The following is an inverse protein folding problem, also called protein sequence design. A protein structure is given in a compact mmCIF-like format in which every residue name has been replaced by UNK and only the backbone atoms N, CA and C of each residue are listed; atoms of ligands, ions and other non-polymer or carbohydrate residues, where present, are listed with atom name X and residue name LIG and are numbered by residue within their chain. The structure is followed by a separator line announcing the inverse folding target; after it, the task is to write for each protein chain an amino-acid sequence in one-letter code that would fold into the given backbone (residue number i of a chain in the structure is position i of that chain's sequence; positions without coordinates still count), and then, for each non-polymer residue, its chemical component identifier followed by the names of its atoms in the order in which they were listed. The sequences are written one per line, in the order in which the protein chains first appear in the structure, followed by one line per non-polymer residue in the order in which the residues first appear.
data_IF_973145209940
#
_entry.id   IF_973145209940
#
_cell.length_a   1.000
_cell.length_b   1.000
_cell.length_c   1.000
_cell.angle_alpha   90.00
_cell.angle_beta   90.00
_cell.angle_gamma   90.00
#
_symmetry.space_group_name_H-M   'P 1'
#
loop_
_entity.id
_entity.type
_entity.pdbx_description
1 polymer ?
#
# COMPACT_ATOMS: atom_id res chain seq x y z
N UNK A 1 12.29 29.84 -11.13
CA UNK A 1 12.49 28.53 -11.52
C UNK A 1 10.89 27.57 -10.99
N UNK A 2 11.05 26.73 -12.05
CA UNK A 2 10.18 25.76 -11.81
C UNK A 2 10.61 25.21 -10.67
N UNK A 3 9.34 24.95 -9.44
CA UNK A 3 9.36 24.10 -8.00
C UNK A 3 8.07 23.10 -8.74
N UNK A 4 8.89 22.08 -9.08
CA UNK A 4 7.92 20.96 -9.49
C UNK A 4 6.72 20.54 -8.37
N UNK A 5 5.45 19.99 -8.95
CA UNK A 5 4.75 19.72 -7.61
C UNK A 5 5.53 18.09 -7.25
N UNK A 6 5.43 18.23 -5.79
CA UNK A 6 5.39 17.36 -4.98
C UNK A 6 4.64 16.87 -4.92
N UNK A 7 3.63 16.08 -5.50
CA UNK A 7 2.67 15.00 -4.99
C UNK A 7 3.53 13.89 -4.02
N UNK A 8 3.13 14.39 -2.85
CA UNK A 8 3.91 12.97 -1.61
C UNK A 8 2.23 12.39 -1.78
N UNK A 9 2.71 10.84 -1.75
CA UNK A 9 2.13 10.05 -1.72
C UNK A 9 1.44 9.26 -0.65
N UNK A 10 -0.19 9.60 -0.45
CA UNK A 10 -0.90 8.50 0.76
C UNK A 10 -1.53 8.01 -0.45
N UNK A 11 -0.71 6.56 -1.05
CA UNK A 11 -1.69 5.67 -1.82
C UNK A 11 -2.21 4.85 -1.26
N UNK A 12 -3.32 4.76 -1.26
CA UNK A 12 -4.22 3.16 -0.46
C UNK A 12 -5.40 3.78 -1.90
N UNK A 13 -5.60 4.43 -2.59
CA UNK A 13 -6.40 3.66 -3.57
C UNK A 13 -5.55 3.03 -4.87
N UNK A 14 -5.44 2.06 -5.25
CA UNK A 14 -4.81 0.78 -6.19
C UNK A 14 -5.61 1.93 -7.11
N UNK A 15 -4.46 2.33 -7.87
CA UNK A 15 -4.68 2.96 -9.30
C UNK A 15 -5.19 2.22 -10.64
N UNK A 16 -6.81 1.85 -10.32
CA UNK A 16 -7.23 2.09 -11.89
C UNK A 16 -7.41 2.79 -12.85
N UNK A 17 -6.14 3.03 -13.39
CA UNK A 17 -6.20 3.97 -14.35
C UNK A 17 -5.85 3.21 -16.06
N UNK A 18 -7.15 2.75 -16.12
CA UNK A 18 -6.87 2.10 -17.34
C UNK A 18 -6.51 3.45 -18.48
N UNK A 19 -5.82 3.43 -19.08
CA UNK A 19 -4.85 4.36 -20.04
C UNK A 19 -4.57 3.25 -21.33
N UNK A 20 -5.65 3.03 -22.31
CA UNK A 20 -5.00 1.94 -23.04
C UNK A 20 -3.88 2.26 -23.93
N UNK A 21 -2.80 1.25 -24.09
CA UNK A 21 -1.37 1.13 -24.33
C UNK A 21 -2.23 1.46 -26.03
N UNK A 22 -2.13 2.42 -26.87
CA UNK A 22 -2.18 2.37 -28.21
C UNK A 22 -0.21 3.04 -27.77
N UNK A 23 0.00 2.16 -29.27
CA UNK A 23 1.50 2.03 -30.04
C UNK A 23 0.91 3.25 -31.07
N UNK A 24 1.95 4.33 -31.24
CA UNK A 24 2.12 4.66 -32.28
C UNK A 24 3.86 5.86 -32.69
N UNK A 25 4.57 5.50 -32.74
CA UNK A 25 5.29 6.54 -33.31
C UNK A 25 6.42 7.70 -33.15
N UNK A 26 6.98 7.88 -33.17
CA UNK A 26 7.95 8.73 -33.28
C UNK A 26 7.88 10.04 -34.08
N UNK A 27 6.86 11.12 -33.97
CA UNK A 27 7.87 12.07 -34.34
C UNK A 27 6.93 13.66 -33.63
N UNK A 28 7.74 14.30 -33.08
CA UNK A 28 7.39 16.03 -32.70
C UNK A 28 6.46 16.52 -32.17
N UNK A 29 5.59 16.21 -31.10
CA UNK A 29 4.88 17.02 -30.51
C UNK A 29 5.23 18.08 -29.90
N UNK A 30 4.73 19.74 -30.47
CA UNK A 30 4.25 20.84 -29.79
C UNK A 30 3.72 20.84 -28.49
N UNK A 31 4.11 20.88 -27.36
CA UNK A 31 3.44 20.78 -25.60
C UNK A 31 2.19 21.36 -25.92
N UNK A 32 1.14 20.28 -26.09
CA UNK A 32 -0.40 20.72 -25.39
C UNK A 32 -0.50 21.32 -24.56
N UNK A 33 -0.52 22.62 -23.79
CA UNK A 33 -1.08 22.28 -22.03
C UNK A 33 -1.59 21.13 -22.16
N UNK A 34 -1.43 20.17 -20.85
CA UNK A 34 -2.33 19.26 -20.25
C UNK A 34 -3.49 20.16 -19.47
N UNK A 35 -4.97 19.97 -19.86
CA UNK A 35 -5.94 20.39 -19.18
C UNK A 35 -5.57 19.97 -17.72
N UNK A 36 -5.77 20.64 -16.84
CA UNK A 36 -6.04 20.35 -15.53
C UNK A 36 -6.82 19.70 -15.18
N UNK A 37 -7.30 17.99 -14.34
CA UNK A 37 -8.31 17.08 -14.03
C UNK A 37 -8.62 17.58 -13.05
N UNK A 38 -10.30 17.94 -12.95
CA UNK A 38 -10.69 18.45 -11.95
C UNK A 38 -12.18 17.82 -11.36
N UNK A 39 -12.52 16.48 -12.26
CA UNK A 39 -13.53 15.86 -11.94
C UNK A 39 -12.98 14.88 -11.77
N UNK A 40 -14.09 14.05 -10.39
CA UNK A 40 -13.32 12.52 -9.55
C UNK A 40 -14.96 12.00 -9.37
N UNK A 41 -14.22 11.18 -9.63
CA UNK A 41 -15.30 9.56 -9.55
C UNK A 41 -15.13 8.50 -9.21
N UNK A 42 -15.65 8.25 -8.10
CA UNK A 42 -14.82 6.65 -7.02
C UNK A 42 -16.14 5.88 -6.92
N UNK A 43 -15.67 5.36 -7.94
CA UNK A 43 -17.39 4.27 -7.93
C UNK A 43 -17.25 3.06 -6.81
N UNK A 44 -15.91 2.65 -6.09
CA UNK A 44 -15.44 1.58 -4.97
C UNK A 44 -16.19 2.86 -4.25
N UNK A 45 -16.34 3.80 -3.69
CA UNK A 45 -17.28 4.33 -2.58
C UNK A 45 -18.08 5.04 -2.84
N UNK A 46 -18.85 5.24 -3.89
CA UNK A 46 -20.12 5.79 -4.54
C UNK A 46 -20.19 7.17 -4.55
N UNK A 47 -18.82 7.74 -4.45
CA UNK A 47 -18.52 9.48 -4.73
C UNK A 47 -18.09 9.99 -5.94
N UNK A 48 -18.86 11.13 -6.36
CA UNK A 48 -18.16 11.76 -7.77
C UNK A 48 -18.36 13.25 -7.22
N UNK A 49 -17.21 14.26 -7.53
CA UNK A 49 -16.94 15.81 -7.18
C UNK A 49 -16.12 16.78 -8.38
N UNK A 50 -16.31 17.69 -7.97
CA UNK A 50 -15.31 18.16 -8.99
C UNK A 50 -14.46 19.12 -8.09
N UNK A 51 -13.35 19.26 -7.90
CA UNK A 51 -12.34 20.56 -7.50
C UNK A 51 -12.04 21.60 -7.60
N UNK A 52 -12.38 23.13 -7.12
CA UNK A 52 -12.16 24.25 -7.60
C UNK A 52 -11.10 24.20 -8.36
N UNK A 53 -11.11 24.78 -9.96
CA UNK A 53 -9.93 25.06 -10.42
C UNK A 53 -8.45 26.09 -9.67
N UNK A 54 -9.57 26.84 -8.92
CA UNK A 54 -8.36 27.52 -8.23
C UNK A 54 -7.52 27.23 -7.50
N UNK A 55 -7.98 26.10 -6.43
CA UNK A 55 -7.06 25.21 -5.44
C UNK A 55 -5.59 24.11 -6.65
N UNK A 56 -5.97 23.99 -7.93
CA UNK A 56 -5.14 23.36 -8.38
C UNK A 56 -4.27 24.25 -9.45
N UNK A 57 -4.57 25.13 -9.64
CA UNK A 57 -3.97 26.60 -11.01
C UNK A 57 -2.98 27.21 -9.49
N UNK A 58 -3.24 27.48 -8.58
CA UNK A 58 -2.33 28.55 -7.73
C UNK A 58 -1.07 28.11 -7.13
N UNK A 59 -0.30 29.47 -7.10
CA UNK A 59 1.27 29.07 -6.86
C UNK A 59 1.22 28.93 -5.33
N UNK A 60 1.93 27.82 -5.08
CA UNK A 60 2.07 27.48 -3.23
C UNK A 60 0.63 26.98 -2.68
N UNK A 61 -0.11 26.35 -3.37
CA UNK A 61 -0.85 25.74 -2.61
C UNK A 61 -0.83 23.99 -2.79
N UNK A 62 -0.61 23.17 -1.92
CA UNK A 62 -0.17 21.74 -1.58
C UNK A 62 -1.53 21.52 -1.49
N UNK A 63 -2.10 20.48 -2.01
CA UNK A 63 -3.42 19.81 -1.19
C UNK A 63 -2.88 18.23 -1.16
N UNK A 64 -2.88 17.87 0.32
CA UNK A 64 -2.55 16.26 -0.09
C UNK A 64 -3.59 15.32 -0.08
N UNK A 65 -4.08 14.69 -0.88
CA UNK A 65 -5.67 13.55 -0.56
C UNK A 65 -4.95 12.65 -0.10
N UNK A 66 -5.96 12.36 0.97
CA UNK A 66 -6.04 10.86 1.64
C UNK A 66 -7.06 10.73 1.68
N UNK A 67 -6.94 9.56 1.42
CA UNK A 67 -8.47 8.25 0.95
C UNK A 67 -8.04 7.15 1.32
N UNK A 68 -9.03 6.32 1.99
CA UNK A 68 -9.27 4.76 1.81
C UNK A 68 -10.65 3.96 1.43
N UNK A 69 -10.56 3.18 1.13
CA UNK A 69 -11.62 2.07 1.16
C UNK A 69 -11.61 0.83 1.86
N UNK A 70 -12.54 0.45 2.82
CA UNK A 70 -12.30 -0.51 4.00
C UNK A 70 -13.68 -1.46 4.19
N UNK A 71 -13.77 -2.33 3.30
CA UNK A 71 -15.13 -3.22 3.48
C UNK A 71 -15.37 -3.56 4.83
N UNK A 72 -14.45 -3.88 5.70
CA UNK A 72 -14.49 -4.45 7.65
C UNK A 72 -14.44 -3.15 8.23
N UNK A 73 -14.13 -1.76 8.06
CA UNK A 73 -13.99 -1.02 9.06
C UNK A 73 -14.83 -0.20 9.41
N UNK A 74 -15.59 0.43 11.10
CA UNK A 74 -16.82 1.33 10.63
C UNK A 74 -17.16 1.96 10.00
N UNK A 75 -15.67 2.59 9.44
CA UNK A 75 -15.60 3.85 8.48
C UNK A 75 -15.37 2.98 7.11
N UNK A 76 -16.34 3.19 5.85
CA UNK A 76 -16.39 2.19 4.92
C UNK A 76 -15.29 2.93 3.92
N UNK A 77 -15.26 4.50 3.96
CA UNK A 77 -14.31 5.33 2.95
C UNK A 77 -14.65 6.59 3.34
N UNK A 78 -13.14 6.79 3.29
CA UNK A 78 -12.91 8.27 3.40
C UNK A 78 -12.13 9.03 2.23
N UNK A 79 -13.00 10.52 1.80
CA UNK A 79 -11.61 10.99 0.77
C UNK A 79 -11.65 12.92 1.75
N UNK A 80 -10.21 12.90 1.77
CA UNK A 80 -9.85 14.00 2.43
C UNK A 80 -8.78 15.21 2.02
N UNK A 81 -8.63 15.92 2.03
CA UNK A 81 -7.65 16.71 1.57
C UNK A 81 -6.99 17.94 2.23
N UNK A 82 -5.68 17.31 3.00
CA UNK A 82 -5.07 18.39 3.55
C UNK A 82 -4.60 19.23 2.55
N UNK A 83 -4.81 20.64 3.38
CA UNK A 83 -4.00 22.15 3.22
C UNK A 83 -2.71 21.82 3.78
N UNK A 84 -1.27 21.64 3.24
CA UNK A 84 0.34 21.58 3.51
C UNK A 84 0.81 23.29 3.39
N UNK A 85 1.31 24.06 3.63
CA UNK A 85 2.14 25.18 3.83
C UNK A 85 3.25 24.83 2.86
N UNK A 86 4.47 25.02 2.37
CA UNK A 86 5.25 25.10 1.59
C UNK A 86 6.37 25.53 2.41
N UNK A 87 6.10 26.14 3.34
CA UNK A 87 6.54 26.25 4.92
C UNK A 87 6.88 24.76 5.54
N UNK A 88 6.17 24.33 5.47
CA UNK A 88 6.12 23.07 6.03
C UNK A 88 6.37 21.55 5.98
N UNK A 89 6.54 21.96 4.37
CA UNK A 89 7.44 20.51 3.89
C UNK A 89 8.29 20.04 4.32
N UNK A 90 9.46 20.52 4.85
CA UNK A 90 10.77 19.96 5.30
C UNK A 90 11.04 19.44 6.24
N UNK A 91 9.39 19.96 7.04
CA UNK A 91 9.15 19.41 9.08
C UNK A 91 8.18 18.12 8.13
N UNK A 92 7.26 17.78 7.34
CA UNK A 92 6.78 16.76 7.07
C UNK A 92 7.73 15.48 6.87
N UNK A 93 8.77 16.54 5.97
CA UNK A 93 9.53 14.95 5.54
C UNK A 93 11.17 14.75 5.83
N UNK A 94 10.66 15.61 7.56
CA UNK A 94 11.61 15.08 8.37
C UNK A 94 11.12 13.92 9.17
N UNK A 95 11.62 12.64 9.49
CA UNK A 95 11.48 11.48 10.01
C UNK A 95 11.43 11.69 11.75
N UNK A 96 12.46 12.83 12.17
CA UNK A 96 12.81 12.89 13.30
C UNK A 96 12.20 13.94 14.16
N UNK A 97 11.18 14.93 13.09
CA UNK A 97 10.65 16.04 13.48
C UNK A 97 9.72 15.32 14.67
N UNK A 98 9.91 16.50 15.89
CA UNK A 98 8.70 16.33 16.87
C UNK A 98 7.34 17.19 16.88
N UNK A 99 7.18 17.91 15.71
CA UNK A 99 5.98 18.64 15.43
C UNK A 99 5.17 17.92 15.13
N UNK A 100 3.58 17.66 16.04
CA UNK A 100 2.42 16.88 15.78
C UNK A 100 2.48 16.81 13.79
N UNK A 101 1.99 16.04 13.18
CA UNK A 101 1.13 16.52 12.11
C UNK A 101 0.03 17.28 11.59
N UNK A 102 -0.69 17.23 12.44
CA UNK A 102 -1.88 17.56 12.59
C UNK A 102 -1.61 19.43 13.15
N UNK A 103 -0.37 19.70 12.97
CA UNK A 103 -0.15 21.09 13.72
C UNK A 103 0.57 21.66 12.15
N UNK A 104 1.21 20.89 11.22
CA UNK A 104 2.09 20.79 9.66
C UNK A 104 1.31 20.68 8.72
N UNK A 105 -0.13 20.10 8.76
CA UNK A 105 -1.15 20.51 7.59
C UNK A 105 -2.51 19.91 8.32
N UNK A 106 -3.65 20.95 7.61
CA UNK A 106 -5.15 20.86 8.07
C UNK A 106 -5.70 20.39 6.70
N UNK A 107 -7.14 19.23 7.78
CA UNK A 107 -8.12 19.29 6.48
C UNK A 107 -9.15 20.28 6.19
N UNK A 108 -9.05 20.35 4.93
CA UNK A 108 -10.15 21.59 4.25
C UNK A 108 -11.41 20.99 3.94
N UNK A 109 -11.57 19.85 3.86
CA UNK A 109 -12.94 18.99 3.90
C UNK A 109 -12.70 17.15 3.92
N UNK A 110 -13.58 16.39 3.86
CA UNK A 110 -13.73 15.19 4.04
C UNK A 110 -14.84 15.04 3.59
N UNK A 111 -15.02 14.13 2.90
CA UNK A 111 -16.32 13.11 2.40
C UNK A 111 -16.20 11.90 3.31
N UNK A 112 -16.98 11.48 3.94
CA UNK A 112 -17.04 9.80 4.73
C UNK A 112 -18.17 8.99 4.58
N UNK A 113 -17.93 8.19 4.27
CA UNK A 113 -18.71 7.02 3.28
C UNK A 113 -19.21 5.84 4.59
N UNK A 114 -20.36 5.76 5.34
CA UNK A 114 -20.61 4.93 6.54
C UNK A 114 -21.75 3.97 6.14
N UNK A 115 -21.40 2.61 6.37
CA UNK A 115 -22.66 1.47 6.29
C UNK A 115 -23.81 2.26 7.29
N UNK A 116 -24.95 1.52 6.33
CA UNK A 116 -25.75 1.83 7.56
C UNK A 116 -25.78 1.54 9.27
N UNK A 117 -25.32 0.36 9.66
CA UNK A 117 -25.16 -0.28 10.99
C UNK A 117 -24.35 0.38 11.54
N UNK A 118 -23.55 1.20 11.02
CA UNK A 118 -22.14 1.51 11.39
C UNK A 118 -22.23 2.89 11.42
N UNK A 119 -23.52 3.78 11.76
CA UNK A 119 -23.40 5.29 11.41
C UNK A 119 -23.78 5.66 12.85
N UNK A 120 -23.39 4.92 14.40
CA UNK A 120 -23.82 5.16 15.23
C UNK A 120 -22.65 4.44 16.35
N UNK A 121 -21.74 3.96 15.26
CA UNK A 121 -20.41 3.65 15.67
C UNK A 121 -19.32 4.61 16.55
N UNK A 122 -18.70 4.45 17.28
CA UNK A 122 -17.54 5.33 18.11
C UNK A 122 -16.44 5.85 17.46
N UNK A 123 -16.10 5.28 16.16
CA UNK A 123 -15.08 5.61 15.10
C UNK A 123 -15.77 6.83 14.49
N UNK A 124 -16.93 6.59 13.73
CA UNK A 124 -17.45 7.41 12.99
C UNK A 124 -17.90 8.47 13.81
N UNK A 125 -18.36 8.89 14.95
CA UNK A 125 -18.46 9.77 16.07
C UNK A 125 -17.40 10.34 15.95
N UNK A 126 -16.37 9.66 16.53
CA UNK A 126 -14.91 10.37 16.87
C UNK A 126 -14.50 11.46 15.34
N UNK A 127 -14.82 10.76 14.63
CA UNK A 127 -14.27 11.39 13.10
C UNK A 127 -14.83 12.92 12.51
N UNK A 128 -16.56 12.51 12.93
CA UNK A 128 -16.89 13.78 12.91
C UNK A 128 -17.00 14.81 13.85
N UNK A 129 -16.60 14.18 15.04
CA UNK A 129 -16.42 15.41 16.43
C UNK A 129 -15.28 16.34 16.43
N UNK A 130 -14.28 15.58 14.92
CA UNK A 130 -13.46 16.94 14.67
C UNK A 130 -13.33 17.94 13.83
N UNK A 131 -15.09 18.25 12.96
CA UNK A 131 -15.08 18.73 12.60
C UNK A 131 -16.79 20.24 12.96
N UNK A 132 -16.42 21.17 12.79
CA UNK A 132 -17.97 21.95 13.55
C UNK A 132 -18.61 21.88 12.69
N UNK A 133 -18.76 21.58 11.18
CA UNK A 133 -20.11 21.25 10.47
C UNK A 133 -20.06 20.08 9.65
N UNK A 134 -20.72 19.16 10.15
CA UNK A 134 -21.45 18.16 9.65
C UNK A 134 -22.47 18.28 8.70
N UNK A 135 -22.51 18.06 7.50
CA UNK A 135 -23.35 17.89 6.18
C UNK A 135 -23.90 16.27 5.94
N UNK A 136 -25.03 15.96 5.95
CA UNK A 136 -25.38 14.73 5.41
C UNK A 136 -25.97 14.64 3.82
N UNK A 137 -25.41 14.06 2.95
CA UNK A 137 -25.85 14.21 1.36
C UNK A 137 -26.57 12.89 1.34
N UNK A 138 -26.99 12.96 0.17
CA UNK A 138 -28.18 11.86 -0.50
C UNK A 138 -27.58 10.58 0.27
N UNK A 139 -28.33 9.76 0.19
CA UNK A 139 -28.42 8.34 0.94
C UNK A 139 -28.39 7.77 0.04
N UNK A 140 -27.58 6.20 -0.41
CA UNK A 140 -27.62 5.01 -0.85
C UNK A 140 -28.19 4.15 -0.71
N UNK A 141 -28.33 3.12 -1.12
CA UNK A 141 -28.99 1.78 -0.72
C UNK A 141 -27.84 1.07 0.51
N UNK A 142 -27.91 0.69 1.62
CA UNK A 142 -26.40 0.58 2.67
C UNK A 142 -25.78 1.87 2.91
N UNK A 143 -25.88 2.44 2.42
CA UNK A 143 -24.56 3.47 3.03
C UNK A 143 -25.20 5.10 3.13
N UNK A 144 -24.76 6.21 4.06
CA UNK A 144 -24.65 6.77 4.37
C UNK A 144 -23.88 7.85 3.90
N UNK A 145 -23.67 9.02 4.26
CA UNK A 145 -22.37 9.84 3.19
C UNK A 145 -22.37 11.14 3.85
N UNK A 146 -21.42 11.80 4.45
CA UNK A 146 -21.28 12.75 5.09
C UNK A 146 -19.98 14.22 4.12
N UNK A 147 -20.42 15.30 4.45
CA UNK A 147 -19.62 15.92 4.15
C UNK A 147 -19.19 16.94 5.36
N UNK A 148 -17.75 17.06 5.58
CA UNK A 148 -17.06 17.94 7.07
C UNK A 148 -16.46 18.82 6.43
N UNK A 149 -16.98 20.02 7.21
CA UNK A 149 -15.96 21.13 7.24
C UNK A 149 -15.77 21.54 8.20
N UNK A 150 -14.82 22.43 8.08
CA UNK A 150 -14.83 23.67 9.58
C UNK A 150 -13.95 22.75 10.55
N UNK A 151 -12.68 21.51 10.06
CA UNK A 151 -11.99 20.87 11.22
C UNK A 151 -11.68 22.45 12.38
N UNK A 152 -11.50 21.51 13.65
CA UNK A 152 -11.21 22.33 14.83
C UNK A 152 -10.02 22.45 15.45
N UNK A 153 -9.04 21.65 14.25
CA UNK A 153 -7.67 21.94 14.91
C UNK A 153 -7.18 23.22 14.77
N UNK A 154 -5.93 23.68 15.02
CA UNK A 154 -5.04 25.15 15.09
C UNK A 154 -4.25 25.13 14.02
N UNK A 155 -3.59 26.02 13.79
CA UNK A 155 -3.02 26.64 12.55
C UNK A 155 -1.87 27.09 12.98
N UNK A 156 -1.00 26.65 14.06
CA UNK A 156 -0.30 27.77 15.25
C UNK A 156 1.28 28.15 14.15
N UNK A 157 1.46 26.76 13.34
CA UNK A 157 2.91 26.63 12.20
C UNK A 157 2.83 27.53 11.37
N UNK A 158 1.84 27.84 11.05
CA UNK A 158 1.32 28.60 9.87
C UNK A 158 1.78 29.93 9.39
N UNK A 159 2.34 30.62 8.51
CA UNK A 159 2.90 31.99 8.60
C UNK A 159 0.91 32.64 8.13
N UNK A 160 1.31 34.41 8.03
CA UNK A 160 -0.39 34.61 7.90
C UNK A 160 -0.56 34.73 6.52
N UNK A 161 0.30 34.48 5.93
CA UNK A 161 0.06 34.09 4.11
C UNK A 161 -0.63 32.54 4.19
N UNK A 162 0.31 31.91 4.77
CA UNK A 162 -0.53 30.41 4.83
C UNK A 162 -1.88 30.46 5.55
N UNK A 163 -2.10 30.85 6.50
CA UNK A 163 -3.59 31.44 6.89
C UNK A 163 -4.65 31.88 5.69
N UNK A 164 -4.10 33.24 4.92
CA UNK A 164 -4.75 33.65 4.26
C UNK A 164 -5.19 32.60 2.80
N UNK A 165 -4.03 31.96 2.57
CA UNK A 165 -4.49 31.16 1.40
C UNK A 165 -5.61 29.91 1.75
N UNK A 166 -5.09 29.52 3.43
CA UNK A 166 -6.37 28.67 3.74
C UNK A 166 -7.83 29.18 3.65
N UNK A 167 -8.16 30.18 4.18
CA UNK A 167 -9.12 31.03 4.26
C UNK A 167 -9.74 31.20 2.57
N UNK A 168 -8.94 31.16 1.76
CA UNK A 168 -9.39 31.47 0.19
C UNK A 168 -9.73 29.96 -0.55
N UNK A 169 -9.08 28.88 -0.19
CA UNK A 169 -9.14 27.71 -0.34
C UNK A 169 -10.91 27.19 0.69
N UNK A 170 -10.91 27.37 1.87
CA UNK A 170 -12.31 27.37 2.42
C UNK A 170 -13.14 28.16 2.07
N UNK A 171 -13.16 29.57 1.50
CA UNK A 171 -14.40 30.30 0.20
C UNK A 171 -14.93 29.43 -0.61
N UNK A 172 -13.79 28.57 -1.37
CA UNK A 172 -14.89 27.86 -2.32
C UNK A 172 -15.53 26.49 -2.01
N UNK A 173 -15.48 26.33 -0.62
CA UNK A 173 -16.33 25.09 -0.24
C UNK A 173 -17.73 24.63 -0.63
N UNK A 174 -18.25 26.00 -0.83
CA UNK A 174 -19.74 26.13 -0.90
C UNK A 174 -19.74 25.60 -2.69
N UNK A 175 -18.67 26.04 -3.18
CA UNK A 175 -18.53 25.77 -4.59
C UNK A 175 -18.42 24.40 -5.21
N UNK A 176 -17.38 23.80 -4.41
CA UNK A 176 -17.09 22.62 -4.50
C UNK A 176 -18.37 21.34 -3.87
N UNK A 177 -18.58 21.70 -2.70
CA UNK A 177 -20.29 21.16 -2.41
C UNK A 177 -21.84 20.76 -3.57
N UNK A 178 -21.31 21.63 -4.35
CA UNK A 178 -22.58 21.64 -5.01
C UNK A 178 -22.26 20.62 -6.13
N UNK A 179 -20.88 20.54 -6.21
CA UNK A 179 -20.68 19.02 -7.08
C UNK A 179 -20.43 17.68 -6.72
N UNK A 180 -20.45 17.77 -5.12
CA UNK A 180 -20.30 16.32 -4.87
C UNK A 180 -22.24 15.66 -5.22
N UNK A 181 -21.89 14.50 -5.87
CA UNK A 181 -22.62 13.56 -5.86
C UNK A 181 -22.30 12.41 -5.28
N UNK A 182 -23.59 11.42 -4.82
CA UNK A 182 -23.38 10.15 -4.67
C UNK A 182 -24.10 9.15 -4.90
N UNK A 183 -23.69 8.11 -5.25
CA UNK A 183 -24.86 6.65 -5.86
C UNK A 183 -24.34 5.48 -5.18
N UNK A 184 -24.31 4.48 -5.56
CA UNK A 184 -24.39 2.76 -4.59
C UNK A 184 -23.32 2.79 -4.93
N UNK A 185 -22.16 2.58 -3.65
CA UNK A 185 -20.71 1.83 -3.96
C UNK A 185 -20.55 0.84 -4.71
N UNK A 186 -19.83 0.80 -5.67
CA UNK A 186 -19.36 -0.85 -6.11
C UNK A 186 -18.52 -1.50 -5.42
N UNK A 187 -18.84 -2.02 -4.30
CA UNK A 187 -18.50 -3.03 -3.77
C UNK A 187 -18.15 -4.20 -4.26
N UNK A 188 -18.30 -4.92 -5.47
CA UNK A 188 -18.22 -5.52 -6.25
C UNK A 188 -16.51 -5.64 -6.54
N UNK A 189 -16.12 -4.73 -7.07
CA UNK A 189 -15.19 -3.66 -7.56
C UNK A 189 -13.89 -4.02 -6.91
N UNK A 190 -14.11 -3.20 -5.24
CA UNK A 190 -13.56 -3.47 -4.13
C UNK A 190 -13.15 -5.03 -4.05
N UNK A 191 -13.90 -6.07 -3.90
CA UNK A 191 -14.11 -7.17 -3.67
C UNK A 191 -12.87 -7.99 -4.95
N UNK A 192 -13.43 -7.35 -5.90
CA UNK A 192 -12.73 -7.94 -7.34
C UNK A 192 -10.43 -7.84 -7.60
N UNK A 193 -10.55 -6.05 -6.53
CA UNK A 193 -9.52 -5.56 -6.76
C UNK A 193 -8.59 -6.26 -5.34
N UNK A 194 -9.36 -6.86 -3.92
CA UNK A 194 -8.83 -7.77 -3.15
C UNK A 194 -8.49 -9.45 -3.30
N UNK A 195 -9.38 -9.77 -4.20
CA UNK A 195 -9.52 -11.15 -4.52
C UNK A 195 -8.33 -11.31 -5.94
N UNK A 196 -8.18 -9.75 -6.69
CA UNK A 196 -6.79 -9.52 -7.32
C UNK A 196 -5.52 -9.86 -6.84
N UNK A 197 -5.86 -9.14 -5.75
CA UNK A 197 -4.30 -9.13 -5.16
C UNK A 197 -3.85 -9.91 -4.07
N UNK A 198 -5.26 -10.79 -3.65
CA UNK A 198 -4.82 -12.20 -3.17
C UNK A 198 -3.77 -13.13 -4.27
N UNK A 199 -3.78 -12.95 -5.41
CA UNK A 199 -2.80 -13.33 -6.80
C UNK A 199 -1.57 -13.71 -6.59
N UNK A 200 -1.39 -11.88 -5.56
CA UNK A 200 -0.01 -11.82 -5.59
C UNK A 200 0.59 -12.19 -4.04
N UNK A 201 2.00 -12.50 -3.69
CA UNK A 201 2.67 -11.69 -2.15
C UNK A 201 3.21 -10.44 -2.34
N UNK A 202 2.14 -10.15 -1.30
CA UNK A 202 2.32 -8.42 -1.03
C UNK A 202 2.73 -8.31 0.24
N UNK A 203 3.49 -7.25 0.78
CA UNK A 203 4.14 -7.04 1.86
C UNK A 203 5.05 -5.64 1.77
N UNK A 204 5.30 -5.22 3.16
CA UNK A 204 5.72 -4.04 3.24
C UNK A 204 6.30 -4.59 4.59
N UNK A 205 7.22 -4.88 5.21
CA UNK A 205 7.91 -5.28 6.51
C UNK A 205 9.60 -4.82 6.63
N UNK A 206 10.35 -5.89 7.43
CA UNK A 206 11.93 -5.86 7.55
C UNK A 206 12.12 -7.40 7.68
N UNK A 207 13.24 -7.10 7.32
CA UNK A 207 13.99 -8.41 7.31
C UNK A 207 14.57 -8.86 8.98
N UNK A 208 14.55 -10.10 9.03
CA UNK A 208 15.07 -10.27 10.49
C UNK A 208 16.38 -9.48 11.13
N UNK A 209 17.20 -8.95 9.88
CA UNK A 209 18.60 -7.90 10.40
C UNK A 209 17.66 -6.63 10.88
N UNK A 210 16.90 -6.29 10.55
CA UNK A 210 16.02 -4.47 10.67
C UNK A 210 15.89 -3.77 9.81
N UNK A 211 16.59 -4.59 8.34
CA UNK A 211 16.32 -3.37 7.16
C UNK A 211 15.04 -3.86 6.64
N UNK A 212 14.12 -2.94 5.93
CA UNK A 212 12.99 -1.88 5.42
C UNK A 212 13.16 -3.42 3.96
N UNK A 213 12.11 -4.21 3.94
CA UNK A 213 11.65 -4.98 2.76
C UNK A 213 10.56 -4.87 2.11
N UNK A 214 10.15 -4.66 0.75
CA UNK A 214 8.80 -4.92 0.01
C UNK A 214 8.84 -5.84 -0.85
N UNK A 215 7.53 -6.21 -1.55
CA UNK A 215 7.42 -7.13 -2.72
C UNK A 215 7.92 -6.62 -3.93
N UNK A 216 7.94 -5.14 -4.02
CA UNK A 216 8.87 -4.87 -4.88
C UNK A 216 10.07 -5.44 -5.12
N UNK A 217 11.14 -6.41 -4.12
CA UNK A 217 12.06 -6.85 -4.79
C UNK A 217 12.23 -8.02 -5.20
N UNK A 218 10.85 -8.76 -5.73
CA UNK A 218 10.59 -9.55 -6.78
C UNK A 218 10.67 -9.36 -7.90
N UNK A 219 11.22 -7.80 -8.48
CA UNK A 219 10.86 -7.39 -9.81
C UNK A 219 12.00 -7.24 -10.26
N UNK A 220 13.09 -6.98 -9.36
CA UNK A 220 14.58 -7.07 -9.94
C UNK A 220 15.12 -8.82 -10.32
N UNK A 221 14.28 -9.72 -10.18
CA UNK A 221 14.46 -11.09 -10.47
C UNK A 221 13.48 -11.43 -11.34
N UNK A 222 13.92 -12.59 -12.27
CA UNK A 222 13.45 -13.41 -13.18
C UNK A 222 12.39 -14.25 -12.23
N UNK A 223 12.68 -14.80 -11.31
CA UNK A 223 12.34 -15.74 -10.28
C UNK A 223 12.35 -15.81 -8.91
N UNK A 224 12.35 -15.57 -8.03
CA UNK A 224 12.41 -15.71 -6.47
C UNK A 224 12.10 -16.94 -6.17
N UNK A 225 12.46 -18.08 -5.27
CA UNK A 225 12.67 -18.95 -4.45
C UNK A 225 12.34 -18.75 -2.94
N UNK A 226 11.30 -18.65 -2.17
CA UNK A 226 10.89 -18.04 -1.45
C UNK A 226 10.05 -19.77 0.11
N UNK A 227 11.24 -19.24 0.71
CA UNK A 227 11.32 -20.96 1.73
C UNK A 227 9.79 -19.97 2.98
N UNK A 228 9.23 -20.64 3.86
CA UNK A 228 8.54 -20.65 4.44
C UNK A 228 9.04 -21.61 5.74
N UNK A 229 9.20 -21.22 6.81
CA UNK A 229 9.73 -22.06 8.06
C UNK A 229 9.01 -21.20 9.28
N UNK A 230 9.19 -21.80 9.92
CA UNK A 230 9.10 -21.68 11.45
C UNK A 230 10.24 -22.00 12.96
N UNK A 231 10.20 -21.40 13.56
CA UNK A 231 11.49 -21.47 15.40
C UNK A 231 11.14 -23.03 15.32
N UNK A 232 9.89 -23.70 15.62
CA UNK A 232 9.12 -24.96 15.80
C UNK A 232 9.28 -26.25 14.46
N UNK A 233 10.10 -25.57 13.49
CA UNK A 233 10.63 -26.86 12.91
C UNK A 233 11.71 -27.47 13.54
N UNK A 234 12.73 -26.45 14.17
CA UNK A 234 13.95 -27.12 14.54
C UNK A 234 13.67 -27.17 16.37
N UNK A 235 14.66 -28.50 16.40
CA UNK A 235 15.20 -29.41 15.81
C UNK A 235 15.03 -30.45 14.59
N UNK A 236 13.70 -30.40 14.81
CA UNK A 236 13.22 -32.06 13.90
C UNK A 236 12.83 -31.65 12.38
N UNK A 237 12.89 -30.49 12.02
CA UNK A 237 12.57 -30.67 10.66
C UNK A 237 13.66 -29.83 9.97
N UNK A 238 15.05 -29.77 10.13
CA UNK A 238 16.41 -29.20 10.06
C UNK A 238 16.51 -29.18 8.58
N UNK A 239 16.53 -28.09 7.68
CA UNK A 239 16.56 -28.22 6.45
C UNK A 239 17.37 -26.88 6.02
N UNK A 240 17.98 -26.42 7.15
CA UNK A 240 18.47 -24.71 6.85
C UNK A 240 20.14 -25.45 5.84
N UNK A 241 20.84 -26.34 6.75
CA UNK A 241 22.41 -26.34 5.80
C UNK A 241 22.15 -26.69 4.20
N UNK A 242 21.06 -27.62 4.44
CA UNK A 242 20.23 -27.60 3.02
C UNK A 242 19.77 -26.75 2.04
N UNK A 243 19.23 -25.50 2.51
CA UNK A 243 19.00 -24.45 2.23
C UNK A 243 20.22 -23.43 1.99
N UNK A 244 20.96 -23.64 3.00
CA UNK A 244 22.14 -22.68 2.59
C UNK A 244 23.27 -23.50 1.27
N UNK A 245 23.50 -24.97 0.75
CA UNK A 245 24.03 -25.16 0.14
C UNK A 245 23.72 -24.62 -1.30
N UNK A 246 22.05 -24.87 -1.16
CA UNK A 246 20.75 -25.03 -2.41
C UNK A 246 21.29 -23.11 -2.90
N UNK A 247 21.70 -22.05 -1.48
CA UNK A 247 21.67 -20.78 -2.17
C UNK A 247 22.64 -20.06 -2.04
N UNK A 248 23.77 -21.21 -1.88
CA UNK A 248 25.28 -20.80 -2.63
C UNK A 248 25.24 -21.54 -4.16
N UNK A 249 24.54 -22.75 -4.25
CA UNK A 249 24.51 -22.94 -5.89
C UNK A 249 23.59 -21.95 -6.68
N UNK A 250 22.91 -22.01 -5.74
CA UNK A 250 21.63 -21.32 -7.21
C UNK A 250 22.49 -19.70 -7.18
N UNK A 251 23.00 -19.40 -6.08
CA UNK A 251 23.70 -17.54 -7.03
C UNK A 251 25.09 -17.90 -7.49
N UNK A 252 25.54 -18.76 -7.89
CA UNK A 252 26.80 -19.61 -8.82
C UNK A 252 26.17 -19.71 -10.21
N UNK A 253 24.85 -20.55 -9.95
CA UNK A 253 24.48 -20.71 -11.69
C UNK A 253 23.54 -19.73 -12.22
N UNK A 254 22.67 -18.75 -11.05
CA UNK A 254 21.44 -17.87 -11.90
C UNK A 254 22.00 -16.64 -11.11
N UNK A 255 21.93 -15.61 -12.10
CA UNK A 255 22.23 -14.27 -11.50
C UNK A 255 21.13 -13.52 -10.97
N UNK A 256 20.18 -14.13 -11.96
CA UNK A 256 18.80 -13.46 -12.18
C UNK A 256 17.74 -14.13 -11.48
N UNK A 257 18.28 -15.06 -10.26
CA UNK A 257 16.84 -15.79 -9.61
C UNK A 257 17.27 -15.64 -8.08
N UNK A 258 16.63 -15.39 -7.24
CA UNK A 258 16.72 -14.85 -5.90
C UNK A 258 15.84 -15.70 -4.95
N UNK A 259 16.82 -16.02 -3.82
CA UNK A 259 16.38 -16.46 -2.64
C UNK A 259 15.79 -16.22 -1.39
N UNK A 260 14.90 -16.26 -0.51
CA UNK A 260 14.76 -15.70 0.31
C UNK A 260 13.86 -16.96 1.74
N UNK A 261 14.06 -16.67 3.04
CA UNK A 261 13.17 -17.20 3.91
C UNK A 261 12.41 -16.70 4.33
N UNK A 262 11.34 -16.93 4.78
CA UNK A 262 10.09 -15.95 6.09
C UNK A 262 9.82 -16.93 7.09
N UNK A 263 10.59 -16.19 8.34
CA UNK A 263 10.20 -17.14 9.42
C UNK A 263 8.45 -16.94 10.01
N UNK A 264 7.85 -17.70 9.79
CA UNK A 264 6.25 -17.53 10.03
C UNK A 264 5.77 -17.27 11.51
N UNK A 265 6.73 -17.11 12.47
CA UNK A 265 6.42 -16.62 14.12
C UNK A 265 7.15 -15.83 14.47
N UNK A 266 7.96 -15.05 13.26
CA UNK A 266 8.63 -13.65 13.71
C UNK A 266 7.63 -13.05 13.70
N UNK A 267 7.76 -11.57 14.23
CA UNK A 267 8.62 -11.41 15.29
C UNK A 267 8.20 -12.10 16.46
N UNK A 268 9.52 -12.66 17.62
CA UNK A 268 9.37 -13.03 18.74
C UNK A 268 10.34 -13.79 19.76
N UNK A 269 10.31 -13.41 20.80
CA UNK A 269 11.42 -13.19 21.60
C UNK A 269 12.51 -14.69 21.32
N UNK A 270 10.69 -15.71 21.98
CA UNK A 270 11.74 -17.34 22.08
C UNK A 270 11.55 -17.60 20.18
N UNK A 271 11.15 -17.48 19.33
CA UNK A 271 11.05 -17.79 17.94
C UNK A 271 13.07 -17.20 17.61
N UNK A 272 12.71 -16.23 18.09
CA UNK A 272 13.82 -15.22 17.43
C UNK A 272 15.13 -15.66 17.99
N UNK A 273 15.62 -16.31 19.46
CA UNK A 273 16.37 -16.62 20.41
C UNK A 273 16.58 -18.34 19.73
N UNK A 274 15.21 -18.99 19.18
CA UNK A 274 15.55 -20.33 18.23
C UNK A 274 16.14 -20.31 16.78
N UNK A 275 15.43 -19.09 16.60
CA UNK A 275 16.18 -18.84 14.83
C UNK A 275 17.68 -18.38 14.54
N UNK A 276 18.12 -17.70 16.07
CA UNK A 276 19.80 -17.50 15.66
C UNK A 276 20.53 -18.53 16.11
N UNK A 277 20.11 -19.21 16.77
CA UNK A 277 20.98 -20.70 17.29
C UNK A 277 20.74 -21.56 16.01
N UNK A 278 19.52 -22.00 15.40
CA UNK A 278 19.48 -22.62 14.35
C UNK A 278 20.13 -22.41 12.99
N UNK A 279 20.29 -20.65 12.76
CA UNK A 279 20.94 -20.33 11.89
C UNK A 279 22.65 -20.27 12.04
N UNK A 280 22.76 -20.00 13.43
CA UNK A 280 24.33 -20.17 13.93
C UNK A 280 24.91 -21.49 13.10
N UNK A 281 24.59 -22.84 13.89
CA UNK A 281 24.26 -24.04 13.41
C UNK A 281 24.80 -24.28 11.72
N UNK A 282 23.82 -23.92 11.16
CA UNK A 282 23.48 -24.06 9.86
C UNK A 282 23.93 -23.59 8.71
N UNK A 283 25.19 -21.69 9.12
CA UNK A 283 25.81 -21.14 8.54
C UNK A 283 25.03 -20.20 8.04
N UNK A 284 23.71 -19.91 8.11
CA UNK A 284 22.51 -19.61 7.23
C UNK A 284 23.16 -17.82 6.73
N UNK A 285 23.09 -17.54 5.38
CA UNK A 285 23.30 -16.40 5.26
C UNK A 285 22.80 -15.85 3.82
N UNK A 286 21.46 -16.38 3.78
CA UNK A 286 20.18 -15.83 2.94
C UNK A 286 19.16 -14.68 3.67
N UNK A 287 18.78 -14.11 2.77
CA UNK A 287 17.60 -13.09 3.72
C UNK A 287 17.06 -13.64 4.57
N UNK A 288 16.16 -13.28 5.40
CA UNK A 288 15.46 -13.86 6.29
C UNK A 288 14.37 -12.27 6.39
N UNK A 289 12.70 -12.82 5.96
CA UNK A 289 11.72 -11.62 5.93
C UNK A 289 11.21 -11.79 7.54
N UNK A 290 10.15 -11.20 8.14
CA UNK A 290 9.62 -11.31 9.13
C UNK A 290 7.86 -10.85 8.12
N UNK A 291 7.06 -11.70 8.49
CA UNK A 291 5.82 -12.00 7.94
C UNK A 291 5.14 -10.57 8.50
N UNK A 292 4.54 -9.14 7.52
CA UNK A 292 3.29 -8.27 7.87
C UNK A 292 2.12 -9.04 7.69
N UNK A 293 0.67 -8.43 7.91
CA UNK A 293 -0.02 -9.01 7.97
C UNK A 293 -0.94 -9.90 6.92
N UNK A 294 -0.51 -9.02 5.42
CA UNK A 294 -0.61 -9.13 4.33
C UNK A 294 -0.31 -10.21 3.74
N UNK A 295 1.30 -10.47 4.29
CA UNK A 295 1.76 -11.77 4.10
C UNK A 295 0.63 -13.03 4.92
N UNK A 296 0.93 -12.65 6.05
CA UNK A 296 0.66 -13.43 6.91
C UNK A 296 -0.78 -14.38 6.78
N UNK A 297 -1.94 -13.12 5.98
CA UNK A 297 -3.41 -13.38 5.73
C UNK A 297 -2.89 -14.39 4.64
N UNK A 298 -1.85 -13.82 3.09
CA UNK A 298 -1.76 -14.57 2.11
C UNK A 298 -0.95 -16.60 2.68
N UNK A 299 -0.01 -16.50 4.04
CA UNK A 299 0.13 -17.48 4.25
C UNK A 299 -0.86 -18.39 5.01
N UNK A 300 -1.59 -18.15 5.61
CA UNK A 300 -2.44 -19.12 6.10
C UNK A 300 -3.90 -19.00 5.18
N UNK A 301 -3.96 -18.99 3.86
CA UNK A 301 -4.72 -19.48 3.05
C UNK A 301 -3.79 -19.79 2.13
N UNK A 302 -3.05 -20.32 1.90
CA UNK A 302 -2.21 -21.17 0.68
C UNK A 302 -0.67 -21.94 1.08
N UNK A 303 -0.40 -21.60 2.49
CA UNK A 303 0.35 -22.26 2.94
C UNK A 303 -0.07 -23.67 4.10
N UNK A 304 -0.24 -24.68 3.88
CA UNK A 304 -0.82 -25.94 4.52
C UNK A 304 -0.05 -26.47 5.19
N UNK A 305 1.45 -26.97 5.80
CA UNK A 305 2.10 -27.23 6.21
C UNK A 305 3.66 -26.32 6.39
N UNK A 306 4.44 -26.76 7.22
CA UNK A 306 6.02 -26.09 7.13
C UNK A 306 6.82 -27.20 7.15
N UNK A 307 8.51 -27.25 6.59
CA UNK A 307 8.91 -26.13 5.67
C UNK A 307 7.78 -26.25 4.32
N UNK A 308 7.70 -25.11 3.71
CA UNK A 308 7.48 -25.44 2.13
C UNK A 308 8.11 -24.02 1.40
N UNK A 309 8.48 -24.51 -0.01
CA UNK A 309 8.98 -23.78 -0.32
C UNK A 309 8.22 -23.54 -1.95
N UNK A 310 7.80 -22.32 -2.34
CA UNK A 310 7.20 -21.28 -3.63
C UNK A 310 8.20 -20.41 -4.24
N UNK A 311 7.46 -20.78 -5.80
CA UNK A 311 8.10 -19.79 -6.35
C UNK A 311 7.38 -18.49 -6.98
N UNK A 312 8.46 -17.83 -7.18
CA UNK A 312 7.08 -16.29 -7.14
C UNK A 312 7.78 -15.65 -8.55
N UNK A 313 7.38 -14.84 -9.38
CA UNK A 313 7.85 -14.30 -10.60
C UNK A 313 8.08 -12.86 -10.69
N UNK A 314 8.32 -12.33 -11.53
CA UNK A 314 9.22 -10.96 -11.64
C UNK A 314 7.68 -10.02 -11.07
N UNK A 315 6.29 -10.33 -11.38
CA UNK A 315 5.33 -9.85 -11.16
C UNK A 315 4.73 -9.82 -9.39
N UNK A 316 5.78 -10.49 -8.68
CA UNK A 316 4.76 -11.02 -7.18
C UNK A 316 4.01 -12.26 -7.46
N UNK A 317 3.76 -12.40 -8.67
CA UNK A 317 2.65 -13.46 -8.62
C UNK A 317 3.15 -15.04 -8.44
N UNK A 318 2.90 -15.54 -7.56
CA UNK A 318 3.40 -17.48 -6.86
C UNK A 318 2.79 -18.27 -8.15
N UNK A 319 3.87 -19.07 -8.47
CA UNK A 319 3.85 -20.28 -9.39
C UNK A 319 3.00 -21.29 -9.12
N UNK A 320 2.40 -22.30 -10.01
CA UNK A 320 1.60 -23.33 -8.77
C UNK A 320 2.18 -23.94 -8.11
N UNK A 321 3.09 -24.64 -8.83
CA UNK A 321 4.39 -25.85 -8.00
C UNK A 321 4.37 -25.39 -6.96
N UNK A 322 4.62 -25.92 -6.27
CA UNK A 322 5.19 -25.86 -4.17
C UNK A 322 6.02 -27.34 -4.18
N UNK A 323 7.08 -27.39 -3.06
CA UNK A 323 7.72 -27.89 -2.77
C UNK A 323 7.27 -28.06 -1.34
N UNK A 324 6.43 -29.08 -0.80
CA UNK A 324 6.16 -29.19 0.80
C UNK A 324 6.78 -30.04 1.21
N UNK A 325 7.66 -29.68 2.35
CA UNK A 325 8.47 -30.31 3.64
C UNK A 325 9.97 -30.33 2.73
N UNK A 326 10.76 -31.20 3.66
CA UNK A 326 12.25 -30.99 3.65
C UNK A 326 13.02 -31.68 2.14
N UNK A 327 13.02 -30.90 1.43
CA UNK A 327 13.93 -32.14 0.08
C UNK A 327 16.05 -31.20 0.31
N UNK A 328 16.49 -31.99 -1.02
CA UNK A 328 17.59 -32.10 -1.16
C UNK A 328 17.88 -30.67 -1.72
N UNK A 329 19.31 -30.82 -1.81
CA UNK A 329 19.78 -29.43 -3.03
C UNK A 329 19.80 -29.54 -4.35
N UNK A 330 19.67 -31.24 -4.74
CA UNK A 330 19.32 -31.24 -6.05
C UNK A 330 18.21 -30.98 -7.01
N UNK A 331 17.05 -31.38 -5.80
CA UNK A 331 15.94 -31.21 -5.82
C UNK A 331 15.03 -29.70 -6.09
N UNK A 332 15.92 -29.21 -4.99
CA UNK A 332 15.82 -27.58 -5.15
C UNK A 332 16.16 -26.58 -6.17
N UNK A 333 16.98 -27.34 -6.91
CA UNK A 333 18.06 -26.61 -8.07
C UNK A 333 16.96 -27.07 -9.41
N UNK A 334 16.93 -28.44 -9.15
CA UNK A 334 16.00 -29.05 -10.51
C UNK A 334 14.32 -28.41 -10.58
N UNK A 335 13.83 -28.25 -9.62
CA UNK A 335 12.69 -27.38 -9.57
C UNK A 335 12.71 -26.03 -10.17
N UNK A 336 13.95 -25.52 -9.28
CA UNK A 336 14.04 -24.01 -9.66
C UNK A 336 14.09 -23.34 -10.74
N UNK A 337 14.91 -24.93 -11.61
CA UNK A 337 14.99 -24.39 -13.48
C UNK A 337 14.18 -24.82 -13.90
N UNK A 338 13.23 -25.98 -13.66
CA UNK A 338 11.86 -26.12 -14.20
C UNK A 338 11.01 -24.73 -14.27
N UNK A 339 10.77 -24.38 -13.11
CA UNK A 339 9.52 -22.85 -12.65
C UNK A 339 10.55 -21.95 -13.93
N UNK A 340 12.10 -21.57 -13.42
CA UNK A 340 12.73 -20.81 -14.34
C UNK A 340 11.87 -20.47 -15.98
N UNK A 341 12.13 -21.58 -16.41
CA UNK A 341 11.95 -22.28 -18.03
C UNK A 341 10.59 -21.83 -18.29
N UNK A 342 9.22 -22.46 -17.28
CA UNK A 342 8.23 -22.26 -17.56
C UNK A 342 7.49 -20.71 -17.65
N UNK A 343 8.51 -19.79 -16.60
CA UNK A 343 8.07 -18.22 -16.71
C UNK A 343 8.60 -18.05 -18.21
N UNK A 344 9.73 -18.46 -19.02
CA UNK A 344 10.58 -18.16 -20.13
C UNK A 344 9.41 -18.53 -21.07
N UNK A 345 8.75 -20.08 -21.32
CA UNK A 345 7.69 -20.36 -22.06
C UNK A 345 6.00 -19.30 -22.35
N UNK A 346 6.32 -18.83 -21.05
CA UNK A 346 4.80 -17.87 -20.97
C UNK A 346 4.84 -16.58 -21.43
N UNK A 347 5.71 -16.04 -21.84
CA UNK A 347 6.38 -15.27 -22.45
C UNK A 347 6.01 -14.93 -24.42
#
# INVERSE_FOLDING_TARGET
MRKKMALFLALILSMSILGGCEKKDTSTQEAAAEEVKTDYRFEQCGLAYSLPKIWLEQENVNLIPVSFVDTTAEIYAKVEYDYTPDENMDELNNIESEIPVNELMIPIFTLLVVRNENVDSQAVKDEIALYQNCEELPKQEGFHFYYLTDYIGSTPSFSEISRKTLETLKSELPSLRKTVETFVPDESSVQAQIDQDKEYLNFISTTLAGDPVTSTMFYDYDLTVVNFWASYCYPKINELATLQDFYEQLKLKYKNVNFVQVVIDAPGEEAEETVETAYTEAGVTFTTIIPDQNMASWIIENVHGLPTTIFVDNTGRPLTTKIEGVQNTDYYMETTETMLDEIKTAK
#
